data_IF_207248804214
#
_entry.id   IF_207248804214
#
_cell.length_a   1.000
_cell.length_b   1.000
_cell.length_c   1.000
_cell.angle_alpha   90.00
_cell.angle_beta   90.00
_cell.angle_gamma   90.00
#
_symmetry.space_group_name_H-M   'P 1'
#
loop_
_entity.id
_entity.type
_entity.pdbx_description
1 polymer ?
#
# COMPACT_ATOMS: atom_id res chain seq x y z
N UNK A 1 9.33 -3.50 25.10
CA UNK A 1 8.09 -2.96 25.73
C UNK A 1 7.47 -2.88 24.24
N UNK A 2 6.05 -4.01 24.53
CA UNK A 2 5.59 -3.96 23.22
C UNK A 2 4.54 -3.31 23.40
N UNK A 3 4.97 -1.81 22.48
CA UNK A 3 3.93 -1.24 22.26
C UNK A 3 2.40 -1.65 21.65
N UNK A 4 1.65 -1.65 22.23
CA UNK A 4 -0.51 -2.12 21.64
C UNK A 4 -0.56 -1.50 20.12
N UNK A 5 -0.82 -1.59 19.09
CA UNK A 5 -0.92 -1.53 18.11
C UNK A 5 -2.38 -0.72 18.10
N UNK A 6 -2.69 0.35 18.14
CA UNK A 6 -4.20 0.58 18.28
C UNK A 6 -5.02 0.09 17.43
N UNK A 7 -6.32 -0.12 18.08
CA UNK A 7 -7.41 -0.77 17.14
C UNK A 7 -8.29 -0.23 15.72
N UNK A 8 -7.70 0.79 15.47
CA UNK A 8 -7.84 2.08 14.80
C UNK A 8 -6.68 2.73 14.42
N UNK A 9 -6.83 2.86 12.67
CA UNK A 9 -5.56 3.02 12.33
C UNK A 9 -6.47 4.01 11.06
N UNK A 10 -5.36 5.09 10.53
CA UNK A 10 -5.52 6.07 9.27
C UNK A 10 -4.67 6.11 8.24
N UNK A 11 -5.37 6.25 7.04
CA UNK A 11 -4.37 6.48 5.91
C UNK A 11 -4.34 7.73 5.63
N UNK A 12 -3.00 8.05 5.60
CA UNK A 12 -2.15 9.90 5.15
C UNK A 12 -2.64 10.16 3.90
N UNK A 13 -2.11 8.98 2.82
CA UNK A 13 -2.11 9.21 1.54
C UNK A 13 -2.73 7.88 1.33
N UNK A 14 -2.77 7.72 0.07
CA UNK A 14 -2.88 6.87 -0.69
C UNK A 14 -3.30 6.96 -2.51
N UNK A 15 -2.61 6.26 -2.93
CA UNK A 15 -2.68 6.05 -4.59
C UNK A 15 -4.44 6.47 -5.10
N UNK A 16 -4.29 7.73 -6.07
CA UNK A 16 -5.93 7.98 -5.95
C UNK A 16 -7.28 6.92 -6.67
N UNK A 17 -5.89 6.36 -7.39
CA UNK A 17 -7.31 5.39 -8.04
C UNK A 17 -7.31 4.26 -7.19
N UNK A 18 -6.74 4.25 -6.29
CA UNK A 18 -7.27 2.90 -5.96
C UNK A 18 -8.23 3.88 -4.69
N UNK A 19 -8.18 5.05 -4.00
CA UNK A 19 -8.86 5.39 -3.51
C UNK A 19 -10.28 5.94 -3.86
N UNK A 20 -10.31 6.38 -4.93
CA UNK A 20 -11.29 6.23 -5.63
C UNK A 20 -12.48 4.50 -6.35
N UNK A 21 -11.22 3.85 -5.84
CA UNK A 21 -12.19 2.61 -6.10
C UNK A 21 -12.90 2.18 -5.01
N UNK A 22 -11.89 2.94 -3.67
CA UNK A 22 -12.43 1.85 -2.68
C UNK A 22 -14.01 3.50 -1.96
N UNK A 23 -13.83 4.29 -2.62
CA UNK A 23 -15.06 5.53 -1.68
C UNK A 23 -16.28 5.78 -3.39
N UNK A 24 -15.97 4.66 -4.19
CA UNK A 24 -17.12 4.64 -5.47
C UNK A 24 -18.40 4.22 -5.31
N UNK A 25 -18.80 4.68 -4.35
CA UNK A 25 -20.13 4.04 -3.25
C UNK A 25 -20.89 2.60 -3.53
N UNK A 26 -21.98 2.47 -4.06
CA UNK A 26 -22.56 0.85 -5.37
C UNK A 26 -21.53 0.46 -5.97
N UNK A 27 -19.93 0.82 -6.40
CA UNK A 27 -19.21 0.27 -7.57
C UNK A 27 -18.21 0.29 -6.74
N UNK A 28 -17.94 0.93 -5.37
CA UNK A 28 -16.53 0.17 -4.69
C UNK A 28 -16.41 -1.20 -4.45
N UNK A 29 -15.23 -1.20 -4.35
CA UNK A 29 -14.42 -2.37 -3.81
C UNK A 29 -15.16 -3.01 -2.66
N UNK A 30 -16.09 -3.89 -2.54
CA UNK A 30 -16.42 -4.45 -1.33
C UNK A 30 -16.38 -5.71 -0.89
N UNK A 31 -16.51 -6.35 -0.11
CA UNK A 31 -15.89 -8.24 0.66
C UNK A 31 -15.02 -8.42 1.25
N UNK A 32 -15.18 -10.04 1.09
CA UNK A 32 -13.58 -10.32 2.05
C UNK A 32 -12.25 -10.50 0.72
N UNK A 33 -11.28 -10.05 1.27
CA UNK A 33 -9.97 -10.17 0.77
C UNK A 33 -9.20 -10.95 1.40
N UNK A 34 -7.63 -10.75 1.62
CA UNK A 34 -6.95 -11.88 2.30
C UNK A 34 -5.38 -11.24 2.36
N UNK A 35 -4.84 -11.14 3.95
CA UNK A 35 -3.39 -10.72 3.53
C UNK A 35 -2.81 -11.77 3.07
N UNK A 36 -2.14 -10.96 1.74
CA UNK A 36 -1.27 -11.79 1.01
C UNK A 36 0.43 -11.92 1.84
N UNK A 37 0.83 -11.08 2.27
CA UNK A 37 2.09 -10.72 2.77
C UNK A 37 2.54 -9.29 3.94
N UNK A 38 3.39 -9.71 4.55
CA UNK A 38 3.63 -8.79 5.71
C UNK A 38 4.97 -8.69 6.33
N UNK A 39 5.55 -7.79 6.11
CA UNK A 39 6.77 -6.82 6.42
C UNK A 39 6.68 -5.98 7.32
N UNK A 40 7.95 -5.82 8.00
CA UNK A 40 8.12 -4.69 8.94
C UNK A 40 7.18 -3.13 8.67
N UNK A 41 7.62 -2.98 7.16
CA UNK A 41 7.08 -1.79 6.87
C UNK A 41 5.82 -1.44 5.87
N UNK A 42 5.49 -3.08 5.29
CA UNK A 42 4.23 -2.76 4.11
C UNK A 42 3.43 -4.41 4.64
N UNK A 43 2.46 -4.14 4.34
CA UNK A 43 1.30 -5.26 4.02
C UNK A 43 0.70 -5.27 3.28
N UNK A 44 0.42 -6.65 2.57
CA UNK A 44 -0.23 -6.36 0.95
C UNK A 44 -1.01 -7.58 1.40
N UNK A 45 -2.28 -6.71 0.51
CA UNK A 45 -3.39 -7.41 1.00
C UNK A 45 -4.11 -7.85 -0.62
N UNK A 46 -4.91 -9.07 -0.72
CA UNK A 46 -5.87 -9.52 -1.64
C UNK A 46 -6.88 -8.84 -1.73
N UNK A 47 -7.01 -8.16 -2.82
CA UNK A 47 -8.59 -7.39 -2.82
C UNK A 47 -9.49 -8.82 -3.46
N UNK A 48 -10.85 -8.43 -3.26
CA UNK A 48 -11.62 -9.52 -3.81
C UNK A 48 -11.84 -9.62 -4.90
N UNK A 49 -11.31 -8.89 -5.67
CA UNK A 49 -11.09 -8.58 -6.90
C UNK A 49 -10.20 -9.21 -7.53
N UNK A 50 -8.97 -10.06 -6.69
CA UNK A 50 -7.67 -10.61 -7.22
C UNK A 50 -7.01 -8.69 -6.94
N UNK A 51 -6.85 -8.08 -7.05
CA UNK A 51 -5.72 -6.63 -6.47
C UNK A 51 -5.13 -6.88 -5.83
N UNK A 52 -3.88 -6.91 -5.69
CA UNK A 52 -3.05 -6.25 -5.05
C UNK A 52 -2.84 -4.79 -4.69
N UNK A 53 -3.32 -5.09 -2.80
CA UNK A 53 -3.22 -3.65 -2.50
C UNK A 53 -2.03 -3.75 -1.24
N UNK A 54 -1.16 -2.67 -1.28
CA UNK A 54 -0.06 -2.46 -0.13
C UNK A 54 -0.43 -1.76 1.06
N UNK A 55 -0.51 -1.71 2.32
CA UNK A 55 -0.48 -0.88 3.44
C UNK A 55 1.02 -0.68 3.55
N UNK A 56 1.57 0.67 3.33
CA UNK A 56 2.61 0.97 3.99
C UNK A 56 2.44 1.92 5.44
N UNK A 57 3.36 1.86 5.74
CA UNK A 57 3.89 2.84 7.01
C UNK A 57 3.76 3.52 6.66
N UNK A 58 4.14 4.72 7.31
CA UNK A 58 4.13 6.30 7.66
C UNK A 58 4.84 6.50 6.88
N UNK A 59 6.45 6.04 6.92
CA UNK A 59 7.64 6.96 6.05
C UNK A 59 7.89 5.85 4.98
N UNK A 60 7.50 4.83 4.88
CA UNK A 60 7.47 3.73 3.34
C UNK A 60 7.30 4.54 2.03
N UNK A 61 6.24 5.91 2.15
CA UNK A 61 6.07 6.70 1.13
C UNK A 61 5.20 6.10 0.26
N UNK A 62 4.45 7.46 -0.96
CA UNK A 62 3.50 6.90 -1.84
C UNK A 62 3.97 5.94 -2.99
N UNK A 63 3.10 5.44 -3.35
CA UNK A 63 3.44 4.20 -5.07
C UNK A 63 2.00 4.21 -5.20
N UNK A 64 1.80 3.25 -6.59
CA UNK A 64 0.95 2.77 -7.47
C UNK A 64 0.04 1.26 -6.38
N UNK A 65 -1.25 1.38 -5.89
CA UNK A 65 -1.46 1.02 -5.60
C UNK A 65 -1.73 0.78 -3.76
N UNK A 66 -1.21 1.76 -3.12
CA UNK A 66 -0.85 1.69 -2.16
C UNK A 66 -1.60 2.73 -1.09
N UNK A 67 -1.98 2.25 0.24
CA UNK A 67 -2.20 3.52 1.15
C UNK A 67 -0.99 3.28 2.67
N UNK A 68 -0.73 4.37 2.78
CA UNK A 68 0.18 4.93 3.84
C UNK A 68 -0.21 5.34 5.01
N UNK A 69 -0.15 3.95 5.16
CA UNK A 69 -1.21 4.20 7.03
C UNK A 69 -0.40 5.15 8.59
N UNK A 70 -0.85 5.53 9.35
CA UNK A 70 -0.52 5.93 10.47
C UNK A 70 -0.05 4.99 11.58
N UNK A 71 1.08 4.04 11.42
CA UNK A 71 2.00 2.93 11.92
C UNK A 71 3.07 2.94 11.68
N UNK A 72 3.90 3.13 12.83
CA UNK A 72 5.49 2.87 11.91
C UNK A 72 6.11 1.56 11.71
N UNK A 73 5.46 0.49 12.36
CA UNK A 73 5.66 -0.89 12.01
C UNK A 73 4.85 -1.58 12.04
N UNK A 74 4.66 -2.74 11.51
CA UNK A 74 3.68 -3.70 11.52
C UNK A 74 3.68 -5.30 12.42
N UNK A 75 4.88 -5.27 12.61
CA UNK A 75 5.18 -6.57 13.32
C UNK A 75 4.58 -6.74 14.57
N UNK A 76 3.90 -5.72 15.27
CA UNK A 76 3.34 -5.76 16.21
C UNK A 76 1.60 -5.91 16.12
N UNK A 77 1.24 -5.84 14.74
CA UNK A 77 -0.23 -5.86 14.36
C UNK A 77 -1.05 -7.41 14.77
N UNK A 78 0.04 -8.53 14.68
CA UNK A 78 -0.65 -9.47 14.68
C UNK A 78 -1.31 -10.07 13.77
N UNK A 79 -0.85 -9.56 12.08
CA UNK A 79 -1.15 -9.89 10.97
C UNK A 79 -0.74 -11.14 10.25
N UNK A 80 -1.25 -11.78 9.89
CA UNK A 80 -0.32 -13.10 9.13
C UNK A 80 -0.68 -13.46 7.30
N UNK A 81 -0.13 -13.71 6.30
CA UNK A 81 -0.62 -13.89 5.74
C UNK A 81 -2.19 -15.08 5.38
N UNK A 82 -3.29 -15.14 4.80
CA UNK A 82 -4.18 -15.84 5.04
C UNK A 82 -5.26 -15.35 6.02
N UNK A 83 -5.15 -14.21 6.73
CA UNK A 83 -6.10 -13.63 7.57
C UNK A 83 -6.81 -12.65 6.57
N UNK A 84 -8.31 -12.62 7.02
CA UNK A 84 -9.11 -11.91 6.21
C UNK A 84 -8.97 -10.00 6.30
N UNK A 85 -9.85 -10.38 4.90
CA UNK A 85 -9.94 -8.48 5.36
C UNK A 85 -10.97 -8.30 4.60
N UNK A 86 -12.01 -7.43 5.26
CA UNK A 86 -13.49 -6.79 4.58
C UNK A 86 -13.09 -5.75 4.25
N UNK A 87 -13.20 -5.36 3.11
CA UNK A 87 -13.10 -4.35 2.31
C UNK A 87 -14.80 -3.89 2.21
N UNK A 88 -15.05 -2.31 2.98
CA UNK A 88 -15.89 -1.12 3.24
C UNK A 88 -15.44 -0.11 2.19
N UNK A 89 -16.78 1.11 2.21
CA UNK A 89 -16.64 2.05 1.35
C UNK A 89 -15.62 3.11 1.98
N UNK A 90 -14.97 2.55 3.59
CA UNK A 90 -14.20 3.62 4.30
C UNK A 90 -13.39 3.21 4.81
N UNK A 91 -13.11 1.80 5.30
CA UNK A 91 -11.91 1.27 6.09
C UNK A 91 -11.96 0.04 5.05
N UNK A 92 -10.64 -0.66 5.65
CA UNK A 92 -10.35 -2.13 5.34
C UNK A 92 -9.97 -2.62 6.89
N UNK A 93 -11.30 -3.75 7.07
CA UNK A 93 -11.23 -4.63 8.32
C UNK A 93 -9.98 -5.26 8.34
N UNK A 94 -8.99 -5.89 8.80
CA UNK A 94 -8.22 -7.10 9.07
C UNK A 94 -8.70 -7.71 10.65
N UNK A 95 -8.36 -8.32 9.86
CA UNK A 95 -9.38 -9.67 11.40
C UNK A 95 -7.68 -10.10 11.73
N UNK A 96 -7.65 -9.88 13.34
CA UNK A 96 -5.89 -10.26 13.91
C UNK A 96 -6.74 -10.98 15.02
N UNK A 97 -5.29 -12.75 15.18
CA UNK A 97 -5.97 -13.26 16.70
C UNK A 97 -6.59 -12.70 17.56
N UNK A 98 -6.24 -10.94 17.96
CA UNK A 98 -6.65 -10.25 19.40
C UNK A 98 -7.87 -9.77 18.92
N UNK A 99 -7.74 -8.69 18.54
CA UNK A 99 -8.52 -7.20 17.97
C UNK A 99 -9.26 -7.47 16.65
N UNK A 100 -9.88 -6.83 16.28
CA UNK A 100 -9.60 -6.52 14.81
C UNK A 100 -9.59 -5.15 14.40
N UNK A 101 -8.41 -4.93 13.41
CA UNK A 101 -7.65 -3.56 13.19
C UNK A 101 -8.71 -2.74 12.11
N UNK A 102 -9.22 -2.07 12.24
CA UNK A 102 -9.66 -0.71 11.36
C UNK A 102 -8.58 0.27 10.70
N UNK A 103 -8.36 0.43 9.80
CA UNK A 103 -7.60 1.01 8.52
C UNK A 103 -8.80 2.37 8.16
N UNK A 104 -9.11 3.01 8.30
CA UNK A 104 -9.67 3.77 8.04
C UNK A 104 -8.83 4.82 6.49
N UNK A 105 -9.78 4.99 5.82
CA UNK A 105 -9.57 5.93 4.15
C UNK A 105 -9.82 6.74 3.82
N UNK A 106 -10.91 7.48 4.89
CA UNK A 106 -11.08 8.88 5.14
C UNK A 106 -10.47 10.06 5.32
N UNK A 107 -9.99 11.17 4.47
CA UNK A 107 -9.90 12.08 4.38
C UNK A 107 -7.59 12.05 3.91
N UNK A 108 -7.63 10.73 3.25
CA UNK A 108 -6.31 9.94 3.23
C UNK A 108 -5.94 11.12 2.04
N UNK A 109 -5.30 12.01 1.65
CA UNK A 109 -4.89 12.77 0.92
C UNK A 109 -4.72 12.00 -1.03
N UNK A 110 -4.93 11.83 -1.75
CA UNK A 110 -4.82 11.38 -3.31
C UNK A 110 -3.50 11.52 -3.41
N UNK A 111 -2.84 10.83 -3.88
CA UNK A 111 -1.19 10.71 -4.55
C UNK A 111 -1.79 9.65 -5.70
N UNK A 112 -1.23 10.79 -7.32
CA UNK A 112 -1.19 10.57 -8.60
C UNK A 112 0.26 10.16 -8.82
N UNK A 113 0.77 9.02 -9.79
CA UNK A 113 2.20 8.74 -9.83
C UNK A 113 2.31 10.00 -11.21
N UNK A 114 3.46 10.71 -11.05
CA UNK A 114 4.17 11.59 -12.11
C UNK A 114 5.06 10.48 -13.17
N UNK A 115 3.96 10.11 -13.87
CA UNK A 115 5.15 8.76 -15.49
C UNK A 115 5.92 10.01 -15.90
N UNK A 116 7.22 9.79 -16.42
CA UNK A 116 7.92 10.58 -17.32
C UNK A 116 7.56 10.43 -18.00
N UNK A 117 7.36 10.87 -19.44
CA UNK A 117 6.81 10.72 -20.86
C UNK A 117 7.83 10.29 -21.60
N UNK A 118 8.30 9.23 -21.53
CA UNK A 118 9.24 8.40 -22.20
C UNK A 118 9.18 7.79 -23.26
N UNK A 119 8.30 8.26 -23.80
CA UNK A 119 8.25 8.22 -25.34
C UNK A 119 8.40 8.87 -26.37
N UNK A 120 8.71 9.95 -25.61
CA UNK A 120 9.38 11.34 -26.86
C UNK A 120 10.59 11.16 -26.74
N UNK A 121 11.65 10.29 -25.58
CA UNK A 121 12.81 10.21 -25.72
C UNK A 121 13.23 9.63 -26.75
N UNK A 122 14.17 9.95 -27.24
CA UNK A 122 15.32 9.14 -28.34
C UNK A 122 15.65 8.00 -27.70
N UNK A 123 15.86 6.68 -28.75
CA UNK A 123 16.56 5.27 -28.22
C UNK A 123 17.85 5.76 -27.89
N UNK A 124 18.57 5.98 -28.04
CA UNK A 124 20.40 6.22 -27.58
C UNK A 124 19.55 7.38 -25.69
N UNK A 125 18.72 7.90 -26.04
CA UNK A 125 18.67 8.78 -24.73
C UNK A 125 18.18 7.64 -23.62
N UNK A 126 17.19 6.94 -23.85
CA UNK A 126 16.97 6.15 -22.98
C UNK A 126 18.13 4.81 -22.51
N UNK A 127 18.51 4.33 -23.79
CA UNK A 127 19.77 3.50 -23.60
C UNK A 127 20.47 4.30 -22.92
N UNK A 128 21.05 5.51 -22.15
CA UNK A 128 21.77 6.07 -21.57
C UNK A 128 21.21 6.27 -20.22
N UNK A 129 20.26 6.63 -20.13
CA UNK A 129 19.16 6.62 -18.94
C UNK A 129 19.40 5.34 -18.47
N UNK A 130 19.21 4.64 -18.77
CA UNK A 130 18.80 2.58 -18.21
C UNK A 130 20.14 2.43 -17.71
N UNK A 131 21.47 2.94 -18.46
CA UNK A 131 22.77 2.57 -17.66
C UNK A 131 23.27 2.72 -16.73
N UNK A 132 22.70 4.40 -16.61
CA UNK A 132 23.02 5.08 -15.27
C UNK A 132 22.08 4.86 -14.25
N UNK A 133 20.99 4.34 -14.64
CA UNK A 133 19.90 3.53 -13.11
C UNK A 133 20.31 2.62 -12.84
N UNK A 134 21.18 1.77 -13.75
CA UNK A 134 21.75 0.27 -13.62
C UNK A 134 22.79 0.30 -12.54
N UNK A 135 23.63 1.66 -12.48
CA UNK A 135 24.96 2.28 -12.10
C UNK A 135 24.44 2.70 -10.46
N UNK A 136 23.80 3.43 -10.54
CA UNK A 136 23.50 3.73 -8.88
C UNK A 136 22.50 2.76 -8.02
N UNK A 137 21.29 1.69 -9.28
CA UNK A 137 21.30 0.58 -8.20
C UNK A 137 21.95 -0.56 -7.30
N UNK A 138 23.44 -0.40 -8.62
CA UNK A 138 24.20 -1.46 -8.03
C UNK A 138 25.31 -0.47 -7.11
N UNK A 139 25.21 0.61 -6.39
CA UNK A 139 25.78 1.68 -5.64
C UNK A 139 25.67 1.70 -4.50
N UNK A 140 23.76 1.72 -4.75
CA UNK A 140 23.25 2.51 -4.09
C UNK A 140 21.65 1.28 -3.45
N UNK A 141 21.49 0.97 -3.86
CA UNK A 141 20.21 -0.28 -4.16
C UNK A 141 20.44 -1.04 -3.04
N UNK A 142 18.70 -0.89 -2.33
CA UNK A 142 18.82 -1.72 -0.84
C UNK A 142 19.03 -3.49 -1.61
N UNK A 143 19.90 -4.49 -1.02
CA UNK A 143 20.00 -5.57 -1.21
C UNK A 143 18.82 -6.20 -0.52
N UNK A 144 18.14 -6.99 -1.01
CA UNK A 144 17.04 -7.92 -0.27
C UNK A 144 17.98 -9.23 -0.16
#
# INVERSE_FOLDING_TARGET
>A
MRHDVPSTLRAHSGDARLLARLHAGPAAVHGTGTVHSVFARVVNLLAPDGLLVALASRDAGDAPRTLVVDIADWTAAGLRPGHDVTFTTDALLLDTAGRPLRVGTDGARPWDPVAPALTREAPGTLARAARTLDAYNRAHGARG
#
